data_IF_585281684704
#
_entry.id   IF_585281684704
#
_cell.length_a   1.000
_cell.length_b   1.000
_cell.length_c   1.000
_cell.angle_alpha   90.00
_cell.angle_beta   90.00
_cell.angle_gamma   90.00
#
_symmetry.space_group_name_H-M   'P 1'
#
loop_
_entity.id
_entity.type
_entity.pdbx_description
1 polymer ?
#
# COMPACT_ATOMS: atom_id res chain seq x y z
N UNK A 1 11.70 -12.43 -9.80
CA UNK A 1 10.67 -12.78 -10.78
C UNK A 1 11.14 -11.78 -11.61
N UNK A 2 11.17 -11.84 -13.07
CA UNK A 2 11.14 -11.16 -13.72
C UNK A 2 10.14 -10.32 -13.83
N UNK A 3 10.06 -8.87 -13.87
CA UNK A 3 8.99 -7.73 -14.11
C UNK A 3 8.44 -7.73 -15.10
N UNK A 4 7.24 -8.52 -15.32
CA UNK A 4 6.71 -8.59 -16.78
C UNK A 4 6.51 -7.20 -17.25
N UNK A 5 7.05 -7.10 -18.72
CA UNK A 5 7.24 -5.78 -19.28
C UNK A 5 5.45 -5.28 -19.65
N UNK A 6 5.10 -3.69 -19.09
CA UNK A 6 3.94 -3.45 -19.68
C UNK A 6 3.88 -3.41 -21.10
N UNK A 7 2.76 -4.15 -21.36
CA UNK A 7 1.88 -4.55 -22.92
C UNK A 7 1.15 -3.11 -22.98
N UNK A 8 1.70 -2.18 -23.62
CA UNK A 8 0.93 -1.00 -24.48
C UNK A 8 -0.06 -1.18 -25.92
N UNK A 9 0.56 -2.08 -26.11
CA UNK A 9 -0.39 -2.86 -27.42
C UNK A 9 -1.40 -3.35 -27.29
N UNK A 10 -1.88 -3.73 -25.52
CA UNK A 10 -3.46 -4.17 -26.01
C UNK A 10 -4.20 -3.53 -24.98
N UNK A 11 -3.80 -2.07 -25.51
CA UNK A 11 -4.79 -1.10 -25.14
C UNK A 11 -5.67 -0.68 -26.40
N UNK A 12 -7.32 -0.91 -25.91
CA UNK A 12 -7.90 -1.10 -26.99
C UNK A 12 -8.17 0.55 -27.54
N UNK A 13 -7.37 1.00 -28.95
CA UNK A 13 -6.89 1.77 -29.33
C UNK A 13 -8.17 3.01 -29.80
N UNK A 14 -8.87 2.34 -30.41
CA UNK A 14 -10.57 3.13 -30.13
C UNK A 14 -11.25 3.77 -29.43
N UNK A 15 -11.00 2.92 -28.35
CA UNK A 15 -11.42 3.22 -26.54
C UNK A 15 -11.15 4.49 -26.40
N UNK A 16 -9.15 4.57 -26.62
CA UNK A 16 -8.80 5.93 -26.19
C UNK A 16 -8.96 6.77 -27.02
N UNK A 17 -9.09 6.86 -28.63
CA UNK A 17 -10.04 8.19 -29.13
C UNK A 17 -10.99 8.34 -28.60
N UNK A 18 -12.02 7.95 -28.32
CA UNK A 18 -12.61 8.10 -27.63
C UNK A 18 -12.55 8.83 -26.53
N UNK A 19 -12.06 8.87 -25.57
CA UNK A 19 -11.22 9.59 -24.50
C UNK A 19 -10.94 10.76 -25.16
N UNK A 20 -9.86 10.98 -25.96
CA UNK A 20 -9.15 12.09 -26.66
C UNK A 20 -9.94 13.09 -26.95
N UNK A 21 -10.99 12.60 -27.88
CA UNK A 21 -12.26 13.57 -28.31
C UNK A 21 -13.10 14.00 -26.84
N UNK A 22 -13.47 13.43 -25.61
CA UNK A 22 -13.85 13.91 -24.69
C UNK A 22 -13.00 15.09 -24.09
N UNK A 23 -11.59 14.81 -24.15
CA UNK A 23 -10.69 16.19 -23.56
C UNK A 23 -10.55 16.82 -24.53
N UNK A 24 -10.65 16.98 -25.76
CA UNK A 24 -10.66 18.23 -26.60
C UNK A 24 -11.61 18.95 -26.91
N UNK A 25 -12.82 18.12 -26.34
CA UNK A 25 -13.97 18.57 -26.11
C UNK A 25 -14.00 19.63 -25.33
N UNK A 26 -13.57 19.80 -24.26
CA UNK A 26 -13.41 20.53 -23.00
C UNK A 26 -12.91 21.27 -23.18
N UNK A 27 -11.53 21.23 -23.86
CA UNK A 27 -11.15 22.52 -24.15
C UNK A 27 -11.41 24.30 -24.56
N UNK A 28 -12.96 23.87 -25.29
CA UNK A 28 -14.11 24.86 -24.98
C UNK A 28 -14.31 25.59 -23.25
N UNK A 29 -14.26 24.92 -22.81
CA UNK A 29 -14.85 25.46 -21.29
C UNK A 29 -13.66 25.50 -20.38
N UNK A 30 -12.77 24.26 -20.16
CA UNK A 30 -11.28 24.73 -19.34
C UNK A 30 -10.43 25.01 -19.95
N UNK A 31 -9.56 24.73 -19.11
CA UNK A 31 -7.62 25.43 -19.31
C UNK A 31 -7.12 24.20 -19.70
N UNK A 32 -6.25 24.13 -21.04
CA UNK A 32 -5.45 22.57 -21.08
C UNK A 32 -4.93 22.18 -19.60
N UNK A 33 -5.32 20.93 -19.24
CA UNK A 33 -4.74 19.65 -18.74
C UNK A 33 -4.92 20.67 -17.12
N UNK A 34 -6.20 21.57 -16.89
CA UNK A 34 -6.92 21.83 -15.72
C UNK A 34 -7.05 20.80 -14.63
N UNK A 35 -7.58 19.62 -14.91
CA UNK A 35 -7.67 18.84 -13.93
C UNK A 35 -6.44 18.14 -13.73
N UNK A 36 -5.38 18.41 -13.83
CA UNK A 36 -4.09 18.27 -13.13
C UNK A 36 -3.84 18.89 -11.76
N UNK A 37 -4.82 20.01 -11.84
CA UNK A 37 -4.75 20.99 -10.01
C UNK A 37 -5.09 19.70 -9.52
N UNK A 38 -5.92 19.01 -9.39
CA UNK A 38 -6.71 18.63 -8.62
C UNK A 38 -8.18 18.53 -8.34
N UNK A 39 -8.77 17.91 -8.02
CA UNK A 39 -10.48 18.33 -7.41
C UNK A 39 -11.06 17.25 -6.43
N UNK A 40 -11.75 17.18 -5.95
CA UNK A 40 -12.59 16.08 -5.08
C UNK A 40 -12.74 15.14 -5.89
N UNK A 41 -12.42 14.08 -5.15
CA UNK A 41 -12.66 12.23 -5.99
C UNK A 41 -14.06 12.60 -6.48
N UNK A 42 -14.83 12.84 -5.57
CA UNK A 42 -16.42 12.62 -5.06
C UNK A 42 -16.82 13.50 -6.36
N UNK A 43 -16.75 14.21 -7.31
CA UNK A 43 -17.26 14.90 -7.78
C UNK A 43 -16.27 14.40 -9.63
N UNK A 44 -15.68 13.96 -9.51
CA UNK A 44 -15.32 13.04 -10.84
C UNK A 44 -16.20 11.85 -10.48
N UNK A 45 -15.98 10.81 -9.13
CA UNK A 45 -16.87 9.89 -9.20
C UNK A 45 -18.69 10.26 -9.61
N UNK A 46 -19.01 11.60 -8.94
CA UNK A 46 -20.12 11.83 -9.47
C UNK A 46 -20.72 11.92 -10.92
N UNK A 47 -19.58 12.65 -11.69
CA UNK A 47 -19.87 13.02 -13.41
C UNK A 47 -19.73 11.22 -13.60
N UNK A 48 -18.80 10.30 -13.50
CA UNK A 48 -18.69 8.74 -14.00
C UNK A 48 -20.16 8.21 -13.79
N UNK A 49 -20.33 8.34 -12.51
CA UNK A 49 -22.09 7.95 -12.31
C UNK A 49 -23.06 8.25 -13.04
N UNK A 50 -22.94 9.55 -13.32
CA UNK A 50 -24.15 10.20 -14.21
C UNK A 50 -24.28 9.77 -15.42
N UNK A 51 -22.53 9.79 -16.29
CA UNK A 51 -22.92 9.47 -17.55
C UNK A 51 -23.09 7.30 -17.76
N UNK A 52 -22.25 6.35 -16.70
CA UNK A 52 -22.78 5.55 -16.58
C UNK A 52 -24.06 5.25 -16.62
N UNK A 53 -25.38 5.88 -15.41
CA UNK A 53 -26.50 5.77 -15.79
C UNK A 53 -27.02 6.19 -17.36
N UNK A 54 -26.79 7.22 -17.29
CA UNK A 54 -27.35 7.23 -19.32
C UNK A 54 -26.94 6.42 -19.63
N UNK A 55 -25.99 5.46 -19.95
CA UNK A 55 -25.57 4.51 -20.35
C UNK A 55 -26.53 3.19 -20.24
N UNK A 56 -26.57 2.82 -18.83
CA UNK A 56 -27.41 1.63 -18.40
C UNK A 56 -29.01 1.96 -19.15
N UNK A 57 -29.19 3.16 -19.14
CA UNK A 57 -30.51 3.25 -19.81
C UNK A 57 -31.35 3.87 -20.99
N UNK A 58 -29.97 2.89 -21.72
CA UNK A 58 -29.46 3.10 -23.08
C UNK A 58 -29.38 4.15 -24.03
N UNK A 59 -29.13 5.18 -23.01
CA UNK A 59 -28.66 6.37 -24.15
C UNK A 59 -26.85 6.49 -24.57
N UNK A 60 -26.80 6.10 -25.64
CA UNK A 60 -25.23 5.78 -25.95
C UNK A 60 -24.49 7.17 -26.83
N UNK A 61 -25.00 8.29 -26.54
CA UNK A 61 -24.32 9.85 -26.49
C UNK A 61 -25.07 10.93 -25.67
N UNK A 62 -24.27 11.54 -25.71
CA UNK A 62 -23.95 13.00 -25.09
C UNK A 62 -25.09 13.96 -26.13
N UNK A 63 -25.79 15.01 -24.99
CA UNK A 63 -26.61 16.07 -26.02
C UNK A 63 -25.14 16.85 -27.12
N UNK A 64 -23.98 16.44 -26.73
CA UNK A 64 -22.95 16.70 -27.27
C UNK A 64 -21.91 16.33 -28.50
N UNK A 65 -23.14 14.85 -28.81
CA UNK A 65 -22.29 13.82 -29.64
C UNK A 65 -21.46 12.90 -29.33
N UNK A 66 -21.33 12.65 -28.16
CA UNK A 66 -20.16 12.18 -27.80
C UNK A 66 -20.11 11.25 -26.86
N UNK A 67 -19.82 10.00 -27.31
CA UNK A 67 -20.15 8.57 -26.32
C UNK A 67 -20.29 8.98 -24.56
N UNK A 68 -21.35 8.43 -24.33
CA UNK A 68 -21.28 8.24 -22.52
C UNK A 68 -20.79 7.45 -21.92
N UNK A 69 -20.13 6.19 -22.99
CA UNK A 69 -19.27 5.30 -22.08
C UNK A 69 -17.59 6.18 -22.11
N UNK A 70 -17.49 7.13 -22.92
CA UNK A 70 -15.82 7.36 -22.90
C UNK A 70 -15.67 8.80 -21.87
N UNK A 71 -17.18 9.01 -21.90
CA UNK A 71 -17.38 10.08 -20.42
C UNK A 71 -16.88 9.32 -19.12
N UNK A 72 -17.18 8.17 -19.26
CA UNK A 72 -17.33 7.15 -17.87
C UNK A 72 -15.80 6.56 -17.74
N UNK A 73 -15.09 6.64 -18.75
CA UNK A 73 -13.54 6.22 -19.28
C UNK A 73 -12.87 7.23 -18.97
N UNK A 74 -13.41 8.59 -19.74
CA UNK A 74 -12.25 9.53 -19.12
C UNK A 74 -11.96 9.76 -17.44
N UNK A 75 -13.66 9.97 -16.73
CA UNK A 75 -13.36 10.29 -15.01
C UNK A 75 -12.34 9.06 -14.57
N UNK A 76 -13.11 8.01 -14.96
CA UNK A 76 -11.92 6.93 -14.40
C UNK A 76 -10.36 6.57 -14.28
N UNK A 77 -9.95 7.07 -15.71
CA UNK A 77 -8.47 7.54 -15.80
C UNK A 77 -8.18 8.43 -15.05
N UNK A 78 -8.69 9.87 -15.51
CA UNK A 78 -8.83 10.98 -14.12
C UNK A 78 -8.61 10.47 -12.64
N UNK A 79 -9.26 9.77 -12.35
CA UNK A 79 -9.23 9.00 -10.84
C UNK A 79 -7.78 8.24 -10.94
N UNK A 80 -7.94 7.29 -11.76
CA UNK A 80 -6.50 6.58 -11.51
C UNK A 80 -5.02 7.29 -11.42
N UNK A 81 -5.27 8.32 -12.43
CA UNK A 81 -4.52 9.22 -12.06
C UNK A 81 -4.16 10.08 -11.16
N UNK A 82 -4.98 10.39 -10.35
CA UNK A 82 -4.96 11.19 -9.14
C UNK A 82 -4.51 10.71 -7.98
N UNK A 83 -4.37 9.10 -8.24
CA UNK A 83 -3.47 8.35 -6.84
C UNK A 83 -1.70 8.68 -7.23
N UNK A 84 -1.52 9.33 -7.98
CA UNK A 84 -0.06 9.45 -8.12
C UNK A 84 0.13 11.03 -7.79
N UNK A 85 -0.90 11.94 -8.68
CA UNK A 85 -0.69 13.31 -8.63
C UNK A 85 -1.24 14.52 -7.68
N UNK A 86 -2.98 13.68 -7.19
CA UNK A 86 -3.47 14.39 -5.78
C UNK A 86 -4.40 13.20 -5.63
N UNK A 87 -3.46 12.43 -4.55
CA UNK A 87 -4.30 11.72 -3.48
C UNK A 87 -4.68 12.32 -2.36
N UNK A 88 -4.88 13.71 -1.61
CA UNK A 88 -5.15 14.82 -1.18
C UNK A 88 -6.46 14.84 -1.31
N UNK A 89 -6.68 14.32 -2.49
CA UNK A 89 -8.25 14.99 -3.10
C UNK A 89 -9.22 13.92 -2.19
N UNK A 90 -8.93 12.98 -2.24
CA UNK A 90 -9.58 11.92 -1.73
C UNK A 90 -10.19 12.21 -0.56
N UNK A 91 -11.87 12.47 -1.10
CA UNK A 91 -12.85 12.96 0.23
C UNK A 91 -13.88 11.92 0.03
N UNK A 92 -13.93 10.56 -0.25
CA UNK A 92 -14.91 9.77 0.17
C UNK A 92 -15.03 9.19 0.91
N UNK A 93 -16.05 9.58 1.76
CA UNK A 93 -17.00 8.37 2.83
C UNK A 93 -16.53 7.12 2.65
N UNK A 94 -15.59 7.12 2.99
CA UNK A 94 -15.33 5.39 3.37
C UNK A 94 -16.49 4.83 3.88
N UNK A 95 -17.60 4.02 3.62
CA UNK A 95 -18.21 3.26 4.19
C UNK A 95 -17.35 2.73 5.59
N UNK A 96 -18.55 3.03 7.18
CA UNK A 96 -17.70 2.53 8.01
C UNK A 96 -17.78 0.96 7.92
N UNK A 97 -16.45 0.92 7.17
CA UNK A 97 -15.42 -0.18 7.19
C UNK A 97 -15.55 -0.54 8.62
N UNK A 98 -16.03 -1.54 9.31
CA UNK A 98 -15.84 -2.24 10.52
C UNK A 98 -14.26 -1.91 10.30
N UNK A 99 -13.81 -1.44 11.73
CA UNK A 99 -12.75 -1.02 12.08
C UNK A 99 -11.77 -1.85 11.37
N UNK A 100 -10.67 -1.00 10.68
CA UNK A 100 -9.80 -0.96 9.77
C UNK A 100 -8.96 -1.99 10.53
N UNK A 101 -8.78 -3.36 10.09
CA UNK A 101 -7.81 -4.35 10.77
C UNK A 101 -6.65 -4.19 10.43
N UNK A 102 -5.72 -3.83 11.34
CA UNK A 102 -4.44 -3.71 11.28
C UNK A 102 -2.94 -4.31 11.29
N UNK A 103 -2.73 -4.98 10.45
CA UNK A 103 -1.51 -5.76 10.50
C UNK A 103 -0.50 -4.93 10.29
N UNK A 104 0.44 -5.47 11.33
CA UNK A 104 2.11 -4.62 11.68
C UNK A 104 3.38 -5.64 11.39
N UNK A 105 4.25 -5.24 10.59
CA UNK A 105 5.61 -6.23 10.76
C UNK A 105 6.31 -5.39 11.00
N UNK A 106 7.07 -6.43 12.11
CA UNK A 106 8.43 -6.35 13.39
C UNK A 106 9.62 -5.97 12.98
N UNK A 107 9.97 -6.33 11.93
CA UNK A 107 11.52 -6.36 11.89
C UNK A 107 11.72 -5.19 10.72
N UNK A 108 12.64 -3.97 11.68
CA UNK A 108 12.71 -2.57 10.55
C UNK A 108 11.52 -1.76 11.10
N UNK A 109 10.50 -2.17 11.28
CA UNK A 109 9.16 -1.68 11.44
C UNK A 109 9.60 -1.01 13.11
N UNK A 110 9.19 -2.30 13.75
CA UNK A 110 8.51 -1.83 15.16
C UNK A 110 10.16 -2.03 16.15
N UNK A 111 10.76 -2.98 15.34
CA UNK A 111 12.08 -3.48 16.26
C UNK A 111 13.12 -2.98 14.87
N UNK A 112 14.45 -2.37 15.65
CA UNK A 112 15.63 -2.09 15.31
C UNK A 112 16.51 -3.49 14.72
N UNK A 113 16.09 -4.42 13.95
CA UNK A 113 16.67 -5.55 13.93
C UNK A 113 18.33 -5.50 13.40
N UNK A 114 18.49 -4.34 12.24
CA UNK A 114 19.59 -4.31 11.72
C UNK A 114 20.89 -4.20 12.63
N UNK A 115 20.13 -3.02 13.40
CA UNK A 115 21.11 -2.54 14.54
C UNK A 115 21.33 -4.01 15.74
N UNK A 116 20.24 -4.49 16.07
CA UNK A 116 20.87 -5.68 16.83
C UNK A 116 21.51 -6.42 16.42
N UNK A 117 21.33 -6.82 15.06
CA UNK A 117 22.48 -7.93 14.45
C UNK A 117 23.78 -7.19 14.30
N UNK A 118 23.86 -5.97 14.09
CA UNK A 118 24.81 -5.85 13.92
C UNK A 118 25.98 -5.40 15.11
N UNK A 119 25.12 -5.62 16.45
CA UNK A 119 25.70 -5.02 17.42
C UNK A 119 26.17 -6.38 17.99
N UNK A 120 25.24 -7.25 17.48
CA UNK A 120 25.69 -8.48 18.09
C UNK A 120 26.94 -9.35 16.94
N UNK A 121 26.86 -9.54 16.15
CA UNK A 121 27.90 -10.38 14.98
C UNK A 121 29.18 -9.08 14.27
N UNK A 122 28.88 -8.02 14.93
CA UNK A 122 30.52 -6.93 14.39
C UNK A 122 29.80 -6.39 13.22
N UNK A 123 29.08 -6.85 11.86
CA UNK A 123 28.66 -6.84 10.78
C UNK A 123 27.81 -5.50 10.32
N UNK A 124 28.53 -4.42 9.44
CA UNK A 124 27.42 -3.82 9.30
C UNK A 124 26.30 -4.01 8.14
N UNK A 125 25.30 -3.98 8.53
CA UNK A 125 24.08 -4.24 7.94
C UNK A 125 23.79 -3.71 6.07
N UNK A 126 24.31 -4.05 5.03
CA UNK A 126 24.43 -3.19 3.80
C UNK A 126 22.19 -2.64 4.06
N UNK A 127 22.31 -1.48 3.34
CA UNK A 127 21.21 -0.77 3.36
C UNK A 127 20.28 -1.55 2.07
N UNK A 128 20.56 -2.24 1.02
CA UNK A 128 20.28 -3.07 0.49
C UNK A 128 20.09 -4.30 0.50
N UNK A 129 18.71 -4.59 0.55
CA UNK A 129 18.35 -6.00 1.21
C UNK A 129 18.94 -6.93 0.62
N UNK A 130 18.57 -6.89 -0.85
CA UNK A 130 19.61 -7.72 -1.71
C UNK A 130 21.04 -8.37 -1.57
N UNK A 131 21.62 -7.52 -0.59
CA UNK A 131 23.27 -8.07 -0.64
C UNK A 131 23.89 -8.09 1.28
N UNK A 132 22.43 -8.83 1.70
CA UNK A 132 23.02 -9.03 2.88
C UNK A 132 23.06 -10.72 3.00
N UNK A 133 24.29 -11.52 2.09
CA UNK A 133 23.99 -12.56 2.22
C UNK A 133 24.56 -13.15 3.52
N UNK A 134 25.79 -11.91 4.67
CA UNK A 134 26.34 -12.67 5.32
C UNK A 134 25.10 -12.77 6.34
N UNK A 135 23.73 -12.10 6.21
CA UNK A 135 23.03 -12.78 7.19
C UNK A 135 21.73 -14.39 7.59
N UNK A 136 22.34 -14.83 6.11
CA UNK A 136 21.95 -16.13 5.90
C UNK A 136 23.05 -17.57 6.76
N UNK A 137 23.91 -16.80 7.13
CA UNK A 137 25.22 -17.70 7.76
C UNK A 137 24.62 -17.95 9.32
N UNK A 138 24.03 -16.26 9.99
CA UNK A 138 23.91 -16.52 11.58
C UNK A 138 22.43 -16.77 11.63
N UNK A 139 21.67 -17.12 10.67
CA UNK A 139 20.16 -17.08 10.72
C UNK A 139 19.88 -18.59 12.02
N UNK A 140 20.48 -19.53 11.60
CA UNK A 140 20.14 -20.35 12.53
C UNK A 140 20.77 -20.68 13.88
N UNK A 141 21.53 -19.89 14.20
CA UNK A 141 22.23 -19.27 15.18
C UNK A 141 21.13 -18.43 16.08
N UNK A 142 20.75 -17.46 15.48
CA UNK A 142 19.60 -16.22 15.92
C UNK A 142 18.05 -17.49 16.02
N UNK A 143 17.90 -18.71 15.27
CA UNK A 143 16.76 -19.07 15.94
C UNK A 143 16.75 -19.27 17.08
N UNK A 144 17.62 -19.84 17.59
CA UNK A 144 18.11 -21.00 19.10
C UNK A 144 18.36 -19.33 20.09
N UNK A 145 18.67 -18.57 19.59
CA UNK A 145 19.40 -17.30 20.70
C UNK A 145 17.97 -16.76 20.98
N UNK A 146 17.35 -17.10 22.03
CA UNK A 146 15.98 -16.31 22.82
C UNK A 146 16.78 -15.09 23.08
N UNK A 147 17.74 -15.02 24.24
CA UNK A 147 17.88 -13.38 24.56
C UNK A 147 18.58 -12.13 23.49
N UNK A 148 18.62 -13.04 22.38
CA UNK A 148 18.65 -12.07 21.05
C UNK A 148 17.10 -11.21 20.83
N UNK A 149 16.41 -12.38 20.61
CA UNK A 149 14.82 -11.54 20.07
C UNK A 149 14.34 -10.84 21.26
N UNK A 150 14.22 -11.05 22.39
CA UNK A 150 13.50 -10.24 23.43
C UNK A 150 14.26 -9.30 23.71
N UNK A 151 15.70 -9.16 23.24
CA UNK A 151 15.97 -7.72 23.66
C UNK A 151 16.33 -6.91 22.22
N UNK A 152 15.62 -7.32 21.31
CA UNK A 152 15.87 -6.52 20.34
C UNK A 152 15.73 -4.64 20.50
N UNK A 153 15.61 -3.51 20.31
CA UNK A 153 14.98 -2.29 20.36
C UNK A 153 14.48 -2.02 19.73
N UNK A 154 13.32 -1.25 20.12
CA UNK A 154 12.51 -0.53 19.70
C UNK A 154 12.98 0.41 18.37
N UNK A 155 12.69 0.56 17.82
CA UNK A 155 12.56 1.70 16.32
C UNK A 155 11.64 2.21 16.03
N UNK A 156 10.28 1.89 16.41
CA UNK A 156 8.91 2.75 16.30
C UNK A 156 8.12 2.69 16.97
N UNK A 157 7.42 2.80 17.77
CA UNK A 157 6.09 2.70 18.24
C UNK A 157 4.84 2.96 17.83
N UNK A 158 3.33 2.04 17.65
CA UNK A 158 2.13 2.34 16.84
C UNK A 158 1.85 3.34 17.70
N UNK A 159 1.18 4.14 17.28
CA UNK A 159 0.22 5.28 18.30
C UNK A 159 -1.09 5.11 17.72
N UNK A 160 -1.34 3.85 17.65
CA UNK A 160 -2.91 2.69 16.73
C UNK A 160 -2.47 1.60 17.52
N UNK A 161 -3.90 0.98 17.59
CA UNK A 161 -4.58 -0.02 17.98
C UNK A 161 -4.20 -0.95 16.67
N UNK A 162 -3.37 -2.25 17.38
CA UNK A 162 -2.37 -3.08 16.15
C UNK A 162 -3.80 -5.00 16.62
N UNK A 163 -4.34 -4.87 15.21
CA UNK A 163 -4.71 -6.42 15.33
C UNK A 163 -4.17 -7.52 15.10
N UNK A 164 -2.86 -6.98 14.51
CA UNK A 164 -1.76 -8.70 14.31
C UNK A 164 -0.53 -8.11 14.08
N UNK A 165 0.34 -8.63 14.50
CA UNK A 165 1.77 -8.57 14.24
C UNK A 165 1.99 -9.53 12.46
N UNK A 166 3.00 -9.59 11.80
CA UNK A 166 3.04 -10.41 10.96
C UNK A 166 4.65 -10.00 10.45
N UNK A 167 5.03 -11.67 10.72
CA UNK A 167 6.92 -11.50 11.23
C UNK A 167 6.70 -12.74 9.98
N UNK A 168 8.53 -12.74 9.41
CA UNK A 168 8.82 -13.84 8.80
C UNK A 168 9.88 -14.08 9.66
N UNK A 169 9.87 -14.59 10.88
CA UNK A 169 10.42 -14.94 11.97
C UNK A 169 10.72 -16.09 12.55
N UNK A 170 11.61 -17.22 12.30
CA UNK A 170 11.37 -18.49 12.49
C UNK A 170 11.73 -18.92 13.54
N UNK A 171 10.81 -18.21 14.63
CA UNK A 171 10.96 -18.42 16.25
C UNK A 171 10.06 -18.72 16.97
N UNK A 172 9.68 -19.53 18.30
CA UNK A 172 8.79 -19.54 18.94
C UNK A 172 8.27 -18.20 19.22
N UNK A 173 6.35 -18.24 19.20
CA UNK A 173 5.84 -17.32 18.90
C UNK A 173 5.82 -16.52 20.34
N UNK A 174 6.09 -17.41 21.48
CA UNK A 174 5.91 -16.93 23.00
C UNK A 174 7.50 -15.90 23.51
N UNK A 175 8.40 -16.13 22.04
CA UNK A 175 9.47 -15.05 22.41
C UNK A 175 9.21 -13.66 21.59
N UNK A 176 8.45 -13.78 20.37
CA UNK A 176 7.73 -12.35 20.12
C UNK A 176 6.92 -11.59 21.16
N UNK A 177 6.11 -12.51 21.41
CA UNK A 177 4.85 -11.82 22.67
C UNK A 177 5.70 -11.20 24.01
N UNK A 178 7.02 -12.21 24.28
CA UNK A 178 7.36 -11.60 25.14
C UNK A 178 8.03 -10.35 25.45
N UNK A 179 8.64 -10.35 23.67
CA UNK A 179 9.39 -9.81 23.52
C UNK A 179 8.70 -8.00 23.20
N UNK A 180 7.21 -8.26 22.75
CA UNK A 180 6.24 -7.02 22.59
C UNK A 180 6.29 -6.61 24.10
N UNK A 181 5.76 -7.58 25.07
CA UNK A 181 5.51 -7.30 26.57
C UNK A 181 6.36 -6.45 27.31
N UNK A 182 7.60 -7.11 27.18
CA UNK A 182 9.05 -6.24 27.61
C UNK A 182 9.10 -4.77 26.91
N UNK A 183 9.08 -4.52 26.06
CA UNK A 183 8.79 -3.47 26.04
C UNK A 183 7.62 -2.25 25.83
N UNK A 184 6.92 -2.70 26.37
CA UNK A 184 5.05 -2.14 26.36
C UNK A 184 4.11 -1.84 25.22
N UNK A 185 4.39 -2.24 24.20
CA UNK A 185 4.57 -3.01 23.09
C UNK A 185 2.60 -3.07 22.82
N UNK A 186 1.21 -2.69 21.96
CA UNK A 186 0.09 -3.41 22.22
C UNK A 186 0.65 -4.89 22.17
N UNK A 187 -0.46 -5.93 23.06
CA UNK A 187 -0.51 -6.86 22.73
C UNK A 187 -1.45 -7.35 21.67
N UNK A 188 -0.79 -8.18 20.65
CA UNK A 188 -1.41 -8.48 19.27
C UNK A 188 -1.30 -10.40 19.00
N UNK A 189 -2.54 -10.87 18.76
CA UNK A 189 -1.21 -12.07 18.03
C UNK A 189 -0.83 -11.73 16.84
N UNK A 190 0.48 -13.01 16.45
CA UNK A 190 1.30 -13.49 15.62
C UNK A 190 1.15 -14.22 15.02
N UNK A 191 1.45 -13.83 13.26
CA UNK A 191 1.19 -14.11 12.50
C UNK A 191 2.34 -14.35 11.65
N UNK A 192 3.09 -15.78 12.07
CA UNK A 192 4.16 -16.13 11.43
C UNK A 192 4.13 -16.66 10.11
N UNK A 193 5.12 -16.07 9.14
CA UNK A 193 5.29 -16.72 7.52
C UNK A 193 6.10 -17.02 7.01
N UNK A 194 6.67 -17.87 6.12
CA UNK A 194 7.71 -18.40 5.59
C UNK A 194 8.59 -17.31 5.15
N UNK A 195 9.81 -17.13 5.21
CA UNK A 195 10.37 -16.01 4.85
C UNK A 195 9.86 -15.44 2.95
N UNK A 196 9.93 -16.42 2.22
CA UNK A 196 9.15 -16.37 0.73
C UNK A 196 7.75 -15.51 0.70
N UNK A 197 7.28 -15.69 1.88
CA UNK A 197 5.62 -15.54 1.91
C UNK A 197 5.14 -14.21 1.33
N UNK A 198 3.79 -13.83 0.82
CA UNK A 198 3.16 -13.07 0.79
C UNK A 198 2.74 -12.53 2.45
N UNK A 199 3.28 -11.37 3.10
CA UNK A 199 2.73 -11.21 4.74
C UNK A 199 1.05 -10.71 4.22
N UNK A 200 0.82 -9.70 3.17
CA UNK A 200 -0.42 -9.70 2.81
C UNK A 200 -1.59 -10.48 2.50
N UNK A 201 -1.03 -12.02 1.92
CA UNK A 201 -1.77 -12.97 1.44
C UNK A 201 -2.41 -13.84 3.19
N UNK A 202 -0.96 -13.83 4.29
CA UNK A 202 -1.46 -14.35 5.33
C UNK A 202 -2.55 -13.31 6.00
N UNK A 203 -2.37 -12.77 5.73
CA UNK A 203 -3.33 -11.26 6.48
C UNK A 203 -5.13 -11.38 5.73
N UNK A 204 -5.22 -11.61 4.81
CA UNK A 204 -5.86 -11.37 3.53
C UNK A 204 -6.63 -13.25 4.24
N UNK A 205 -6.24 -14.62 4.43
CA UNK A 205 -6.28 -15.24 4.90
C UNK A 205 -7.44 -15.35 6.66
N UNK A 206 -7.02 -14.40 7.16
CA UNK A 206 -7.74 -14.58 8.53
C UNK A 206 -8.96 -13.66 8.24
N UNK A 207 -10.05 -13.81 7.37
CA UNK A 207 -11.35 -13.42 6.80
C UNK A 207 -11.47 -11.93 6.50
N UNK A 208 -10.50 -11.14 6.66
CA UNK A 208 -10.86 -10.08 5.56
C UNK A 208 -10.80 -9.84 4.28
N UNK A 209 -12.20 -10.19 3.40
CA UNK A 209 -12.13 -11.40 2.79
C UNK A 209 -12.70 -10.52 1.26
N UNK A 210 -13.34 -8.91 2.05
CA UNK A 210 -13.95 -8.10 1.02
C UNK A 210 -13.24 -6.29 1.14
N UNK A 211 -12.83 -6.20 1.66
CA UNK A 211 -11.99 -4.60 1.62
C UNK A 211 -11.04 -4.51 1.12
N UNK A 212 -10.53 -3.96 0.21
CA UNK A 212 -8.79 -3.54 -0.39
C UNK A 212 -7.66 -3.61 0.69
N UNK A 213 -7.02 -4.12 0.72
CA UNK A 213 -5.70 -3.92 2.22
C UNK A 213 -5.05 -2.84 1.00
N UNK A 214 -4.87 -1.87 2.51
CA UNK A 214 -4.10 -0.65 2.28
C UNK A 214 -2.69 -1.09 2.74
N UNK A 215 -1.60 -1.29 2.08
CA UNK A 215 -0.26 -1.64 2.66
C UNK A 215 -0.01 -0.09 2.63
N UNK A 216 0.86 0.59 3.67
CA UNK A 216 1.90 1.32 4.14
C UNK A 216 3.21 0.78 3.57
N UNK A 217 4.48 1.85 3.32
CA UNK A 217 5.42 0.88 3.10
C UNK A 217 6.67 2.35 4.03
N UNK A 218 6.96 1.41 4.73
CA UNK A 218 7.77 2.02 5.99
C UNK A 218 9.04 2.29 5.22
N UNK A 219 9.56 3.85 5.39
CA UNK A 219 10.88 4.05 4.67
C UNK A 219 12.29 3.60 4.81
N UNK A 220 12.86 3.31 4.11
CA UNK A 220 14.25 2.22 4.31
C UNK A 220 15.00 2.36 3.17
N UNK A 221 16.34 2.93 2.88
CA UNK A 221 17.27 2.64 2.15
C UNK A 221 17.04 1.91 0.94
N UNK A 222 17.16 0.49 0.97
CA UNK A 222 16.62 -0.17 0.34
C UNK A 222 15.16 -0.07 -0.75
N UNK A 223 13.95 0.74 -0.52
CA UNK A 223 13.15 0.71 -0.78
C UNK A 223 12.32 2.28 -1.67
N UNK A 224 13.51 2.97 -1.42
CA UNK A 224 13.18 4.37 -1.59
C UNK A 224 13.21 4.79 -3.22
N UNK A 225 13.33 3.90 -4.24
CA UNK A 225 12.85 3.98 -5.44
C UNK A 225 11.54 3.31 -5.68
N UNK A 226 10.87 2.50 -5.08
CA UNK A 226 9.03 2.46 -4.79
C UNK A 226 8.51 3.81 -5.33
N UNK A 227 7.67 4.12 -6.14
CA UNK A 227 7.41 5.52 -5.97
C UNK A 227 5.43 5.24 -5.30
N UNK A 228 5.26 4.87 -3.93
CA UNK A 228 4.18 4.44 -3.21
C UNK A 228 3.68 6.04 -3.03
N UNK A 229 3.93 6.86 -3.18
CA UNK A 229 3.06 8.39 -3.03
C UNK A 229 2.84 8.68 -1.61
N UNK A 230 1.84 9.42 -1.14
CA UNK A 230 1.35 9.24 0.36
C UNK A 230 1.44 7.88 0.93
N UNK A 231 1.41 6.52 0.82
CA UNK A 231 1.61 5.70 1.14
C UNK A 231 3.19 5.18 1.88
N UNK A 232 4.13 5.74 1.43
CA UNK A 232 5.32 6.14 2.35
C UNK A 232 5.29 6.79 3.44
N UNK A 233 5.51 6.13 4.70
CA UNK A 233 5.33 6.77 6.17
C UNK A 233 6.84 6.37 6.66
N UNK A 234 7.08 7.33 7.61
CA UNK A 234 8.93 7.63 8.30
C UNK A 234 8.85 6.34 9.85
N UNK A 235 7.55 7.19 10.09
CA UNK A 235 7.22 6.49 11.46
C UNK A 235 5.74 5.89 11.56
N UNK A 236 5.29 5.38 12.47
CA UNK A 236 4.09 4.60 13.31
C UNK A 236 3.35 5.59 14.41
N UNK A 237 3.10 6.78 14.10
CA UNK A 237 2.12 7.93 14.48
C UNK A 237 1.35 8.15 13.72
N UNK A 238 0.93 7.45 12.63
CA UNK A 238 -0.46 7.77 11.91
C UNK A 238 -1.58 7.70 11.97
N UNK A 239 -2.46 8.62 11.80
CA UNK A 239 -3.86 8.10 12.54
C UNK A 239 -4.71 7.21 11.18
N UNK A 240 -4.43 6.09 11.47
CA UNK A 240 -5.50 5.35 10.51
C UNK A 240 -6.95 6.17 10.61
N UNK A 241 -7.41 6.41 9.92
CA UNK A 241 -8.63 6.72 9.12
C UNK A 241 -9.50 5.65 8.66
#
# INVERSE_FOLDING_TARGET
MEQQKIRYDLTPQYGIEEVNKILTSKLSKYQENEWKRGMKWTDVLSSLKKHLNQFERGIDYTNEGLLEMAEVATNALILCEFYHIYPQGDDRVMAPIDKPIVGLDLDNVVFDFNKAYEDKFGVAMNPYWNANYQMSEHLHELESDKEFWINIPVLHRPSFEVDYYVTARNIPTEWIQESLQKNGLPCAPVITVPWNASKVAAIKSKGITNAGIFCYLMDAPHNQYYQVGHRRIYDLKIPIK
#
